data_IF_826579252821
#
_entry.id   IF_826579252821
#
_cell.length_a   1.000
_cell.length_b   1.000
_cell.length_c   1.000
_cell.angle_alpha   90.00
_cell.angle_beta   90.00
_cell.angle_gamma   90.00
#
_symmetry.space_group_name_H-M   'P 1'
#
loop_
_entity.id
_entity.type
_entity.pdbx_description
1 polymer ?
#
# COMPACT_ATOMS: atom_id res chain seq x y z
N UNK A 1 2.69 32.97 24.89
CA UNK A 1 1.71 33.16 23.94
C UNK A 1 1.20 31.32 23.33
N UNK A 2 -0.05 31.09 24.34
CA UNK A 2 -0.34 29.31 24.45
C UNK A 2 -1.46 29.62 22.97
N UNK A 3 -0.84 29.18 22.10
CA UNK A 3 -2.02 29.36 20.37
C UNK A 3 -2.58 28.13 21.17
N UNK A 4 -4.01 28.23 21.36
CA UNK A 4 -5.08 27.40 21.89
C UNK A 4 -5.38 26.83 20.55
N UNK A 5 -5.41 25.54 19.89
CA UNK A 5 -5.37 24.37 18.85
C UNK A 5 -6.94 25.03 19.17
N UNK A 6 -8.16 25.21 18.03
CA UNK A 6 -9.00 24.85 17.81
C UNK A 6 -9.58 23.73 17.73
N UNK A 7 -10.21 22.91 19.13
CA UNK A 7 -10.64 21.74 19.33
C UNK A 7 -11.56 21.76 18.89
N UNK A 8 -11.93 21.36 17.55
CA UNK A 8 -13.20 20.93 16.41
C UNK A 8 -13.60 19.88 17.12
N UNK A 9 -14.95 20.19 18.03
CA UNK A 9 -15.43 19.22 19.14
C UNK A 9 -16.29 17.83 18.46
N UNK A 10 -16.45 18.34 17.20
CA UNK A 10 -16.58 17.02 15.93
C UNK A 10 -15.37 15.61 15.58
N UNK A 11 -14.39 16.93 15.75
CA UNK A 11 -13.62 15.86 15.19
C UNK A 11 -13.04 14.83 16.73
N UNK A 12 -13.05 15.58 17.76
CA UNK A 12 -13.46 14.59 19.37
C UNK A 12 -14.30 13.40 19.39
N UNK A 13 -15.50 14.05 19.06
CA UNK A 13 -16.27 12.70 18.72
C UNK A 13 -16.48 11.77 17.85
N UNK A 14 -16.08 11.85 16.75
CA UNK A 14 -15.36 11.40 15.41
C UNK A 14 -14.14 10.63 16.38
N UNK A 15 -12.96 10.64 16.50
CA UNK A 15 -11.89 10.09 17.64
C UNK A 15 -12.57 9.09 18.56
N UNK A 16 -13.20 9.73 19.05
CA UNK A 16 -14.07 8.56 20.11
C UNK A 16 -14.73 7.59 19.56
N UNK A 17 -15.46 7.82 18.57
CA UNK A 17 -16.13 7.15 17.95
C UNK A 17 -15.25 5.69 17.12
N UNK A 18 -14.40 5.90 16.67
CA UNK A 18 -13.94 5.33 15.52
C UNK A 18 -12.75 4.64 16.81
N UNK A 19 -12.27 4.82 17.93
CA UNK A 19 -11.66 4.20 18.95
C UNK A 19 -12.60 2.97 19.31
N UNK A 20 -13.75 3.46 19.79
CA UNK A 20 -14.90 2.80 20.43
C UNK A 20 -15.70 1.49 19.79
N UNK A 21 -15.62 2.04 18.32
CA UNK A 21 -15.58 0.93 17.22
C UNK A 21 -14.91 -0.27 16.78
N UNK A 22 -13.63 0.71 16.55
CA UNK A 22 -13.10 -0.68 15.63
C UNK A 22 -11.31 -0.36 16.41
N UNK A 23 -10.90 0.14 17.44
CA UNK A 23 -9.41 0.23 17.46
C UNK A 23 -9.68 -0.17 18.96
N UNK A 24 -10.84 -0.23 19.76
CA UNK A 24 -9.87 -0.41 21.45
C UNK A 24 -10.62 -1.82 21.43
N UNK A 25 -9.40 -3.07 21.80
CA UNK A 25 -9.93 -4.58 21.78
C UNK A 25 -10.78 -4.65 23.35
N UNK A 26 -10.97 -4.27 24.16
CA UNK A 26 -11.83 -3.94 24.90
C UNK A 26 -12.97 -3.87 24.86
N UNK A 27 -13.25 -2.70 24.12
CA UNK A 27 -14.53 -2.14 24.16
C UNK A 27 -15.08 -2.35 22.52
N UNK A 28 -14.70 -2.68 21.57
CA UNK A 28 -14.49 -2.33 19.74
C UNK A 28 -15.95 -3.41 19.83
N UNK A 29 -16.99 -2.57 18.92
CA UNK A 29 -17.90 -3.54 18.28
C UNK A 29 -18.16 -3.99 17.59
N UNK A 30 -16.59 -3.79 16.80
CA UNK A 30 -16.57 -4.57 15.61
C UNK A 30 -15.43 -4.89 15.66
N UNK A 31 -14.65 -6.11 16.46
CA UNK A 31 -13.64 -5.94 16.42
C UNK A 31 -12.97 -6.53 15.04
N UNK A 32 -11.42 -6.73 14.82
CA UNK A 32 -11.16 -6.68 13.01
C UNK A 32 -10.82 -8.62 12.90
N UNK A 33 -11.25 -9.98 13.82
CA UNK A 33 -11.38 -10.78 13.42
C UNK A 33 -12.91 -10.65 12.82
N UNK A 34 -13.72 -10.08 12.70
CA UNK A 34 -15.25 -10.14 12.06
C UNK A 34 -15.13 -9.17 10.75
N UNK A 35 -13.79 -8.78 10.81
CA UNK A 35 -13.56 -7.93 9.16
C UNK A 35 -13.11 -8.94 7.78
N UNK A 36 -13.88 -8.43 6.81
CA UNK A 36 -13.91 -8.97 6.06
C UNK A 36 -13.13 -9.69 5.28
N UNK A 37 -12.17 -8.20 5.30
CA UNK A 37 -9.99 -8.41 5.42
C UNK A 37 -9.60 -9.27 6.17
N UNK A 38 -10.36 -9.63 7.40
CA UNK A 38 -9.42 -10.55 8.45
C UNK A 38 -8.23 -11.27 7.96
N UNK A 39 -8.98 -12.47 7.19
CA UNK A 39 -7.87 -13.34 6.79
C UNK A 39 -6.83 -13.04 5.58
N UNK A 40 -7.34 -11.75 4.95
CA UNK A 40 -6.04 -11.14 3.80
C UNK A 40 -5.21 -9.89 4.81
N UNK A 41 -5.21 -9.70 5.66
CA UNK A 41 -4.60 -8.97 7.00
C UNK A 41 -3.56 -9.84 7.69
N UNK A 42 -4.48 -10.75 8.41
CA UNK A 42 -3.12 -12.16 9.02
C UNK A 42 -3.12 -12.95 8.07
N UNK A 43 -3.04 -13.21 7.16
CA UNK A 43 -2.48 -13.98 5.64
C UNK A 43 -1.17 -13.59 5.32
N UNK A 44 -1.68 -12.45 5.14
CA UNK A 44 -0.46 -10.87 4.42
C UNK A 44 -1.30 -11.58 2.67
N UNK A 45 -2.64 -11.48 2.28
CA UNK A 45 -2.60 -12.07 1.17
C UNK A 45 -3.19 -10.79 0.66
N UNK A 46 -2.93 -10.62 -1.03
CA UNK A 46 -3.56 -9.34 -1.69
C UNK A 46 -4.61 -8.92 -1.49
N UNK A 47 -4.73 -7.89 -0.80
CA UNK A 47 -6.25 -6.73 -0.83
C UNK A 47 -7.26 -7.14 -2.19
N UNK A 48 -6.58 -7.44 -3.67
CA UNK A 48 -7.49 -7.21 -4.34
C UNK A 48 -7.51 -8.80 -5.47
N UNK A 49 -8.53 -8.95 -6.33
CA UNK A 49 -8.22 -10.12 -6.93
C UNK A 49 -7.64 -9.50 -8.54
N UNK A 50 -7.11 -8.87 -8.62
CA UNK A 50 -6.55 -8.20 -9.61
C UNK A 50 -5.54 -8.56 -10.48
N UNK A 51 -4.59 -9.45 -10.01
CA UNK A 51 -3.80 -10.56 -10.50
C UNK A 51 -4.71 -11.96 -11.03
N UNK A 52 -5.69 -12.17 -10.83
CA UNK A 52 -6.59 -13.24 -11.40
C UNK A 52 -7.13 -12.32 -13.22
N UNK A 53 -7.48 -11.15 -12.37
CA UNK A 53 -8.67 -10.43 -13.55
C UNK A 53 -7.28 -9.85 -14.61
N UNK A 54 -6.33 -9.74 -14.25
CA UNK A 54 -5.49 -9.45 -15.08
C UNK A 54 -5.12 -10.73 -15.96
N UNK A 55 -5.03 -11.72 -15.22
CA UNK A 55 -4.79 -13.23 -15.84
C UNK A 55 -6.16 -13.61 -16.96
N UNK A 56 -7.10 -13.46 -16.38
CA UNK A 56 -7.70 -13.90 -17.30
C UNK A 56 -8.20 -13.03 -18.71
N UNK A 57 -8.50 -11.78 -18.21
CA UNK A 57 -8.40 -10.31 -19.42
C UNK A 57 -7.50 -11.45 -20.15
N UNK A 58 -5.92 -11.41 -20.27
CA UNK A 58 -4.91 -11.55 -21.08
C UNK A 58 -5.16 -13.20 -22.00
N UNK A 59 -5.67 -14.23 -21.34
CA UNK A 59 -6.61 -15.30 -21.35
C UNK A 59 -7.09 -15.18 -22.67
N UNK A 60 -8.24 -14.36 -22.45
CA UNK A 60 -9.25 -13.69 -23.11
C UNK A 60 -8.68 -13.72 -24.71
N UNK A 61 -7.57 -12.53 -24.71
CA UNK A 61 -7.22 -12.26 -26.18
C UNK A 61 -6.00 -13.36 -26.48
N UNK A 62 -5.38 -14.23 -25.83
CA UNK A 62 -4.89 -15.83 -26.48
C UNK A 62 -5.89 -16.34 -27.10
N UNK A 63 -6.59 -16.91 -26.48
CA UNK A 63 -7.97 -17.70 -26.91
C UNK A 63 -8.78 -17.12 -28.38
N UNK A 64 -8.67 -17.82 -29.49
CA UNK A 64 -9.51 -17.54 -30.25
C UNK A 64 -11.04 -17.85 -29.77
N UNK A 65 -11.87 -17.93 -30.57
CA UNK A 65 -12.95 -18.38 -30.48
C UNK A 65 -13.30 -19.99 -30.61
N UNK A 66 -13.60 -20.59 -29.76
CA UNK A 66 -13.17 -21.80 -30.19
C UNK A 66 -12.36 -22.67 -30.90
N UNK A 67 -11.21 -22.43 -29.52
CA UNK A 67 -9.55 -23.43 -30.27
C UNK A 67 -9.94 -25.47 -30.24
N UNK A 68 -8.80 -25.57 -31.32
CA UNK A 68 -9.20 -26.88 -31.28
C UNK A 68 -8.29 -27.51 -29.76
N UNK A 69 -8.71 -28.71 -29.23
CA UNK A 69 -8.31 -28.79 -28.09
C UNK A 69 -6.39 -28.94 -27.77
N UNK A 70 -5.62 -29.88 -28.82
CA UNK A 70 -4.41 -29.42 -28.95
C UNK A 70 -4.18 -28.28 -28.59
N UNK A 71 -4.29 -27.22 -29.66
CA UNK A 71 -4.02 -25.40 -29.84
C UNK A 71 -4.18 -25.16 -28.19
N UNK A 72 -5.45 -25.21 -27.60
CA UNK A 72 -5.74 -25.38 -26.05
C UNK A 72 -4.83 -24.92 -25.22
N UNK A 73 -4.38 -26.67 -25.40
CA UNK A 73 -3.42 -27.37 -24.26
C UNK A 73 -1.67 -25.91 -24.37
N UNK A 74 -1.60 -26.39 -25.91
CA UNK A 74 -0.48 -25.27 -26.24
C UNK A 74 -0.38 -24.14 -25.72
N UNK A 75 -1.31 -23.23 -25.58
CA UNK A 75 -2.00 -21.87 -25.19
C UNK A 75 -2.01 -22.00 -23.86
N UNK A 76 -2.13 -22.95 -22.97
CA UNK A 76 -1.98 -22.91 -21.88
C UNK A 76 -0.66 -23.43 -21.01
N UNK A 77 0.24 -24.10 -21.88
CA UNK A 77 1.79 -24.42 -21.13
C UNK A 77 2.35 -23.49 -22.09
N UNK A 78 2.30 -22.30 -22.30
CA UNK A 78 2.77 -21.21 -23.13
C UNK A 78 2.33 -20.11 -21.94
N UNK A 79 0.97 -19.55 -21.62
CA UNK A 79 1.04 -19.16 -20.69
C UNK A 79 1.19 -19.49 -19.54
N UNK A 80 1.40 -20.62 -19.09
CA UNK A 80 1.77 -21.28 -17.54
C UNK A 80 3.56 -21.06 -17.39
N UNK A 81 4.05 -20.78 -18.60
CA UNK A 81 5.88 -20.84 -18.59
C UNK A 81 5.64 -19.32 -18.37
N UNK A 82 5.01 -18.16 -19.32
CA UNK A 82 5.26 -16.84 -19.23
C UNK A 82 4.83 -16.72 -17.87
N UNK A 83 3.65 -16.69 -17.31
CA UNK A 83 3.41 -16.43 -15.96
C UNK A 83 4.45 -16.31 -14.37
N UNK A 84 5.07 -17.83 -14.73
CA UNK A 84 5.88 -18.29 -14.06
C UNK A 84 7.46 -17.38 -14.10
N UNK A 85 7.91 -16.97 -15.30
CA UNK A 85 8.80 -15.56 -15.66
C UNK A 85 8.49 -14.80 -15.16
N UNK A 86 7.02 -13.74 -15.20
CA UNK A 86 6.38 -12.68 -14.84
C UNK A 86 6.24 -12.56 -13.31
N UNK A 87 6.07 -13.57 -12.63
CA UNK A 87 5.88 -13.93 -11.10
C UNK A 87 7.48 -13.57 -10.92
N UNK A 88 8.57 -14.57 -11.26
CA UNK A 88 9.57 -14.50 -10.59
C UNK A 88 10.12 -12.89 -10.63
N UNK A 89 10.05 -12.25 -11.96
CA UNK A 89 10.31 -10.77 -12.35
C UNK A 89 9.48 -9.68 -11.42
N UNK A 90 8.52 -10.06 -10.61
CA UNK A 90 7.39 -8.76 -9.76
C UNK A 90 7.94 -9.50 -8.44
N UNK A 91 8.46 -10.25 -8.08
CA UNK A 91 9.55 -10.50 -6.99
C UNK A 91 10.39 -9.81 -6.77
N UNK A 92 11.22 -9.49 -8.25
CA UNK A 92 12.59 -8.60 -7.85
C UNK A 92 12.09 -7.16 -8.21
N UNK A 93 10.78 -7.18 -8.76
CA UNK A 93 10.43 -5.84 -8.40
C UNK A 93 9.74 -5.18 -7.57
N UNK A 94 9.36 -6.00 -6.35
CA UNK A 94 8.45 -5.97 -5.18
C UNK A 94 10.00 -6.00 -4.31
N UNK A 95 11.03 -6.26 -4.26
CA UNK A 95 12.03 -6.61 -3.45
C UNK A 95 12.49 -4.98 -3.74
N UNK A 96 12.64 -4.45 -4.93
CA UNK A 96 13.26 -3.03 -5.34
C UNK A 96 12.57 -1.98 -4.81
N UNK A 97 11.61 -2.12 -4.66
CA UNK A 97 10.30 -1.36 -3.88
C UNK A 97 10.69 -1.34 -2.64
N UNK A 98 10.83 -2.48 -2.04
CA UNK A 98 10.66 -2.24 -0.73
C UNK A 98 12.31 -1.69 -0.47
N UNK A 99 13.62 -2.08 -0.87
CA UNK A 99 14.81 -1.23 -0.67
C UNK A 99 14.73 0.41 -1.10
N UNK A 100 14.19 0.58 -2.17
CA UNK A 100 13.66 2.08 -2.23
C UNK A 100 12.93 2.89 -1.00
N UNK A 101 11.84 1.92 -0.28
CA UNK A 101 11.09 2.90 0.84
C UNK A 101 11.98 2.57 1.60
N UNK A 102 12.98 1.82 2.50
CA UNK A 102 13.84 1.65 3.07
C UNK A 102 14.92 2.71 3.05
N UNK A 103 15.12 2.90 1.90
CA UNK A 103 16.34 3.82 1.69
C UNK A 103 15.68 5.13 1.74
N UNK A 104 14.29 5.71 1.72
CA UNK A 104 13.76 6.81 2.07
C UNK A 104 13.40 6.84 3.70
N UNK A 105 12.91 5.95 4.04
CA UNK A 105 12.78 6.42 5.48
C UNK A 105 14.26 6.81 6.16
N UNK A 106 15.72 5.96 5.95
CA UNK A 106 16.64 6.10 6.03
C UNK A 106 17.22 7.72 6.34
N UNK A 107 16.42 7.87 5.13
CA UNK A 107 17.01 9.60 4.41
C UNK A 107 16.58 10.46 5.76
N UNK A 108 14.40 9.94 5.59
CA UNK A 108 14.40 10.80 6.66
C UNK A 108 14.37 11.21 8.06
N UNK A 109 15.25 9.80 8.68
CA UNK A 109 15.39 9.66 9.65
C UNK A 109 16.49 10.33 9.61
N UNK A 110 17.50 10.58 9.10
CA UNK A 110 18.71 11.73 9.01
C UNK A 110 18.35 13.12 9.29
N UNK A 111 17.35 13.43 8.26
CA UNK A 111 16.64 14.78 8.18
C UNK A 111 16.24 15.37 9.59
N UNK A 112 15.24 14.31 10.17
CA UNK A 112 14.70 14.19 11.30
C UNK A 112 15.94 14.57 12.16
N UNK A 113 17.04 13.95 12.62
CA UNK A 113 18.11 14.09 12.99
C UNK A 113 18.57 15.66 13.15
N UNK A 114 18.60 15.96 12.21
CA UNK A 114 19.95 16.91 11.95
C UNK A 114 18.49 18.33 12.33
N UNK A 115 17.62 18.11 11.63
CA UNK A 115 16.37 18.88 12.77
C UNK A 115 16.19 19.33 13.94
N UNK A 116 16.55 17.95 14.79
CA UNK A 116 16.67 18.28 16.28
C UNK A 116 17.88 18.35 16.37
N UNK A 117 19.33 18.31 16.15
CA UNK A 117 20.09 19.02 16.39
C UNK A 117 20.49 20.60 16.12
N UNK A 118 19.36 21.10 15.66
CA UNK A 118 19.11 22.88 15.02
C UNK A 118 20.38 23.05 13.66
N UNK A 119 20.21 22.12 13.00
CA UNK A 119 21.40 21.99 12.23
C UNK A 119 20.66 22.45 10.80
N UNK A 120 19.48 21.60 10.74
CA UNK A 120 18.44 22.35 9.70
C UNK A 120 17.17 23.16 10.00
N UNK A 121 16.51 24.51 9.45
CA UNK A 121 15.05 25.14 9.66
C UNK A 121 14.12 24.50 9.45
N UNK A 122 12.80 24.80 10.11
CA UNK A 122 11.48 23.93 9.26
C UNK A 122 11.55 24.20 8.14
N UNK A 123 11.41 25.14 7.75
CA UNK A 123 11.08 25.79 5.99
C UNK A 123 12.30 24.58 5.29
N UNK A 124 13.24 24.84 5.50
CA UNK A 124 14.25 23.91 5.11
C UNK A 124 14.14 22.21 5.14
N UNK A 125 13.80 22.15 5.96
CA UNK A 125 12.82 20.03 6.68
C UNK A 125 11.80 20.52 5.47
N UNK A 126 10.80 21.23 4.80
CA UNK A 126 9.49 20.94 4.96
C UNK A 126 10.16 21.06 3.04
N UNK A 127 11.09 21.76 2.67
CA UNK A 127 11.70 21.82 1.21
C UNK A 127 11.71 20.37 1.17
N UNK A 128 12.91 20.04 1.92
CA UNK A 128 13.76 18.47 1.71
C UNK A 128 12.44 17.60 1.42
N UNK A 129 11.99 17.72 2.67
CA UNK A 129 10.43 16.46 2.48
C UNK A 129 9.67 16.91 0.94
N UNK A 130 9.59 17.60 0.42
CA UNK A 130 9.05 17.85 -1.12
C UNK A 130 7.91 18.87 -0.99
N UNK A 131 8.02 19.46 0.17
CA UNK A 131 6.77 20.57 0.10
C UNK A 131 6.59 21.76 -0.70
N UNK A 132 5.83 22.45 -1.83
CA UNK A 132 6.16 23.23 -2.26
C UNK A 132 5.89 24.76 -1.87
N UNK A 133 6.88 25.08 -1.70
CA UNK A 133 7.00 26.49 -0.81
C UNK A 133 6.37 27.80 -2.61
N UNK A 134 5.60 28.02 -1.73
CA UNK A 134 5.21 29.16 -2.70
C UNK A 134 5.66 30.31 -2.09
N UNK A 135 6.70 30.79 -2.67
CA UNK A 135 7.17 32.73 -2.57
C UNK A 135 6.42 33.48 -3.09
N UNK A 136 5.56 34.08 -2.00
CA UNK A 136 5.03 35.51 -2.58
C UNK A 136 5.92 36.47 -3.20
#
# INVERSE_FOLDING_TARGET
MNKSTPHHHSSVKFNDHLLSTYVDSSSCRYPIHLWNVNDTVVNNLPRTNNHAEGYNSRLGTLFLTHPHIFRFIELLRDEHIFQHHHSAQSKIHALKRVTLSEDTNAQLLVLLNQHSNGQITDLQLAIQCGEAVKTK
#
